data_IF_984029280242
#
_entry.id   IF_984029280242
#
_cell.length_a   1.000
_cell.length_b   1.000
_cell.length_c   1.000
_cell.angle_alpha   90.00
_cell.angle_beta   90.00
_cell.angle_gamma   90.00
#
_symmetry.space_group_name_H-M   'P 1'
#
loop_
_entity.id
_entity.type
_entity.pdbx_description
1 polymer ?
#
# COMPACT_ATOMS: atom_id res chain seq x y z
N UNK A 1 8.31 11.89 11.25
CA UNK A 1 9.07 11.28 9.89
C UNK A 1 8.70 11.20 8.83
N UNK A 2 9.00 12.26 7.32
CA UNK A 2 8.22 12.11 6.32
C UNK A 2 8.61 10.83 5.76
N UNK A 3 8.02 9.75 5.10
CA UNK A 3 8.74 8.79 4.00
C UNK A 3 7.70 8.95 2.69
N UNK A 4 8.08 10.35 2.21
CA UNK A 4 7.68 10.63 0.82
C UNK A 4 8.86 10.59 0.24
N UNK A 5 8.89 8.60 -0.07
CA UNK A 5 10.42 8.68 -0.89
C UNK A 5 10.53 9.44 -2.69
N UNK A 6 10.49 10.41 -2.35
CA UNK A 6 11.25 10.97 -3.80
C UNK A 6 9.85 11.53 -4.68
N UNK A 7 9.78 13.00 -5.33
CA UNK A 7 8.97 13.51 -6.09
C UNK A 7 8.52 11.98 -7.20
N UNK A 8 9.28 11.09 -7.27
CA UNK A 8 8.58 9.82 -8.39
C UNK A 8 7.98 8.54 -7.93
N UNK A 9 7.71 8.60 -6.65
CA UNK A 9 6.68 7.96 -5.86
C UNK A 9 5.22 8.11 -5.85
N UNK A 10 4.93 6.89 -6.81
CA UNK A 10 3.50 7.06 -6.91
C UNK A 10 2.49 6.31 -5.43
N UNK A 11 3.00 5.59 -5.35
CA UNK A 11 2.37 4.72 -3.88
C UNK A 11 3.12 4.35 -3.16
N UNK A 12 3.36 3.90 -1.82
CA UNK A 12 3.44 3.16 -0.74
C UNK A 12 2.89 2.38 0.09
N UNK A 13 2.84 0.87 -0.20
CA UNK A 13 2.22 0.24 0.59
C UNK A 13 2.91 -0.70 1.86
N UNK A 14 2.40 -0.38 2.63
CA UNK A 14 3.17 -1.85 4.15
C UNK A 14 1.59 -2.51 4.43
N UNK A 15 2.16 -3.90 4.74
CA UNK A 15 1.74 -4.96 5.78
C UNK A 15 2.63 -5.48 6.61
N UNK A 16 2.00 -5.35 8.12
CA UNK A 16 2.59 -5.95 9.07
C UNK A 16 1.53 -6.66 10.01
N UNK A 17 2.14 -7.40 10.91
CA UNK A 17 1.49 -8.39 11.71
C UNK A 17 0.72 -9.64 11.21
N UNK A 18 0.05 -10.19 12.06
CA UNK A 18 -0.41 -11.23 11.60
C UNK A 18 0.22 -12.33 12.57
N UNK A 19 -0.59 -13.63 12.69
CA UNK A 19 0.49 -14.28 13.57
C UNK A 19 1.53 -15.33 13.37
N UNK A 20 1.97 -15.22 12.24
CA UNK A 20 3.04 -15.36 11.38
C UNK A 20 4.54 -14.33 11.37
N UNK A 21 4.24 -13.02 11.82
CA UNK A 21 4.60 -12.08 11.48
C UNK A 21 5.11 -11.39 9.81
N UNK A 22 3.88 -10.91 9.54
CA UNK A 22 4.52 -10.31 8.27
C UNK A 22 4.82 -9.19 8.19
N UNK A 23 5.33 -9.05 7.71
CA UNK A 23 6.05 -7.78 6.35
C UNK A 23 6.31 -7.40 5.17
N UNK A 24 5.32 -7.14 4.51
CA UNK A 24 5.40 -6.50 3.27
C UNK A 24 5.50 -5.00 3.40
N UNK A 25 6.34 -4.83 2.19
CA UNK A 25 6.45 -3.42 1.35
C UNK A 25 6.83 -3.18 0.24
N UNK A 26 5.83 -2.79 -0.70
CA UNK A 26 5.50 -2.25 -1.71
C UNK A 26 5.75 -1.06 -2.35
N UNK A 27 6.67 -0.44 -2.63
CA UNK A 27 6.46 0.99 -3.06
C UNK A 27 6.38 1.10 -4.81
N UNK A 28 5.76 1.62 -5.44
CA UNK A 28 5.22 1.99 -7.18
C UNK A 28 5.51 3.20 -7.19
N UNK A 29 6.54 3.68 -8.20
CA UNK A 29 6.89 4.51 -9.17
C UNK A 29 6.06 4.98 -9.83
N UNK A 30 6.17 6.34 -10.20
CA UNK A 30 5.26 7.43 -11.41
C UNK A 30 5.85 6.37 -12.49
N UNK A 31 7.34 5.69 -12.79
CA UNK A 31 7.18 5.43 -14.22
C UNK A 31 6.97 3.82 -14.31
N UNK A 32 6.40 3.12 -13.68
CA UNK A 32 6.02 1.99 -13.91
C UNK A 32 6.95 0.90 -13.31
N UNK A 33 8.10 1.39 -12.45
CA UNK A 33 8.48 0.33 -11.17
C UNK A 33 7.94 0.20 -10.09
N UNK A 34 7.93 -1.18 -9.95
CA UNK A 34 7.75 -1.12 -8.49
C UNK A 34 8.89 -2.14 -7.59
N UNK A 35 9.18 -2.04 -6.45
CA UNK A 35 9.69 -2.72 -5.28
C UNK A 35 9.05 -2.92 -4.28
N UNK A 36 9.29 -4.45 -4.65
CA UNK A 36 8.56 -5.30 -3.79
C UNK A 36 9.21 -5.94 -2.60
N UNK A 37 9.29 -5.79 -1.51
CA UNK A 37 10.45 -6.45 -0.19
C UNK A 37 11.72 -6.38 -0.80
N UNK A 38 11.95 -5.31 -1.75
CA UNK A 38 13.60 -4.50 -2.29
C UNK A 38 13.87 -5.58 -3.84
N UNK A 39 13.14 -6.29 -4.12
CA UNK A 39 12.79 -6.60 -5.87
C UNK A 39 12.07 -5.88 -6.60
N UNK A 40 12.43 -5.54 -8.18
CA UNK A 40 12.07 -4.45 -8.60
C UNK A 40 11.44 -5.38 -9.61
N UNK A 41 10.22 -5.13 -9.75
CA UNK A 41 9.08 -5.54 -10.76
C UNK A 41 8.42 -4.37 -11.96
N UNK A 42 8.63 -4.43 -13.10
CA UNK A 42 8.25 -4.15 -13.70
C UNK A 42 6.46 -3.92 -14.14
N UNK A 43 5.65 -3.25 -13.82
CA UNK A 43 4.22 -2.93 -14.58
C UNK A 43 4.08 -2.53 -15.88
N UNK A 44 2.77 -3.26 -16.72
CA UNK A 44 2.70 -2.87 -17.65
C UNK A 44 1.54 -1.03 -17.42
N UNK A 45 1.87 -0.77 -18.72
CA UNK A 45 0.53 0.22 -18.89
C UNK A 45 -0.98 0.16 -18.18
N UNK A 46 -1.44 -1.14 -18.83
CA UNK A 46 -2.48 -1.43 -18.40
C UNK A 46 -2.39 -1.53 -16.51
N UNK A 47 -1.53 -2.45 -15.66
CA UNK A 47 -1.25 -2.38 -14.42
C UNK A 47 -1.38 -1.10 -13.88
N UNK A 48 -0.82 -0.03 -14.53
CA UNK A 48 -0.18 1.19 -14.09
C UNK A 48 -1.31 2.08 -13.99
N UNK A 49 -2.37 2.40 -15.34
CA UNK A 49 -3.65 2.73 -15.50
C UNK A 49 -4.69 1.95 -14.45
N UNK A 50 -4.71 0.92 -13.69
CA UNK A 50 -5.75 0.31 -13.07
C UNK A 50 -5.24 0.75 -11.55
N UNK A 51 -3.77 0.67 -11.38
CA UNK A 51 -3.78 1.23 -10.08
C UNK A 51 -3.93 2.68 -9.30
N UNK A 52 -3.87 3.59 -10.65
CA UNK A 52 -4.03 4.77 -10.90
C UNK A 52 -5.50 5.06 -10.67
N UNK A 53 -6.53 4.00 -11.19
CA UNK A 53 -7.77 4.38 -10.99
C UNK A 53 -8.12 3.88 -9.56
N UNK A 54 -7.79 3.06 -8.87
CA UNK A 54 -7.99 2.53 -7.99
C UNK A 54 -7.84 3.62 -6.67
N UNK A 55 -6.60 4.36 -6.62
CA UNK A 55 -6.10 5.25 -5.89
C UNK A 55 -6.83 6.33 -5.81
N UNK A 56 -7.32 6.79 -6.45
CA UNK A 56 -8.02 7.70 -7.18
C UNK A 56 -9.73 7.53 -6.51
N UNK A 57 -9.92 6.58 -6.29
CA UNK A 57 -11.39 6.26 -4.97
C UNK A 57 -10.51 6.55 -3.87
N UNK A 58 -9.18 6.30 -3.35
CA UNK A 58 -9.14 6.42 -1.80
C UNK A 58 -9.53 7.80 -1.15
N UNK A 59 -10.38 8.08 -0.39
CA UNK A 59 -10.98 8.80 0.84
C UNK A 59 -10.35 8.68 2.23
N UNK A 60 -10.04 7.48 2.59
CA UNK A 60 -9.77 7.47 3.87
C UNK A 60 -8.32 7.63 3.98
N UNK A 61 -7.83 9.16 4.74
CA UNK A 61 -6.39 9.70 4.75
C UNK A 61 -6.32 9.68 5.67
N UNK A 62 -6.87 9.54 6.76
CA UNK A 62 -5.80 9.70 8.06
C UNK A 62 -5.68 8.15 8.55
N UNK A 63 -5.33 8.40 10.03
CA UNK A 63 -4.84 7.09 10.58
C UNK A 63 -5.77 6.70 11.54
N UNK A 64 -5.78 5.60 11.87
CA UNK A 64 -7.06 5.21 13.35
C UNK A 64 -6.76 3.57 13.95
N UNK A 65 -6.34 3.65 15.37
CA UNK A 65 -6.13 2.68 15.87
C UNK A 65 -7.27 2.01 16.36
N UNK A 66 -8.70 1.63 15.47
CA UNK A 66 -10.05 1.39 15.50
C UNK A 66 -9.56 -0.28 15.07
N UNK A 67 -9.74 -1.51 15.58
CA UNK A 67 -9.39 -2.62 15.09
C UNK A 67 -7.95 -3.04 15.64
N UNK A 68 -7.14 -2.24 16.00
CA UNK A 68 -5.79 -2.90 16.68
C UNK A 68 -5.70 -3.43 17.89
N UNK A 69 -6.80 -3.55 18.82
CA UNK A 69 -6.81 -4.44 20.08
C UNK A 69 -6.99 -5.52 20.21
N UNK A 70 -6.94 -6.39 19.14
CA UNK A 70 -6.77 -7.30 18.83
C UNK A 70 -5.52 -8.06 18.81
N UNK A 71 -5.39 -9.42 19.73
CA UNK A 71 -4.01 -9.99 19.49
C UNK A 71 -4.05 -10.60 17.61
N UNK A 72 -2.54 -10.73 17.51
CA UNK A 72 -2.11 -10.53 16.38
C UNK A 72 -2.79 -9.73 15.01
N UNK A 73 -3.44 -9.11 15.64
CA UNK A 73 -3.60 -7.66 14.33
C UNK A 73 -2.96 -7.81 13.04
N UNK A 74 -3.35 -7.34 11.66
CA UNK A 74 -2.35 -6.62 10.83
C UNK A 74 -3.03 -5.22 11.06
N UNK A 75 -1.69 -4.36 10.51
CA UNK A 75 -1.52 -3.12 10.13
C UNK A 75 -1.31 -3.34 8.98
N UNK A 76 -2.22 -2.05 8.02
CA UNK A 76 -2.05 -1.51 7.13
C UNK A 76 -1.21 0.04 6.83
N UNK A 77 -0.19 -0.22 6.00
CA UNK A 77 -0.04 1.93 5.94
C UNK A 77 -0.23 2.17 4.77
N UNK A 78 -0.97 3.16 3.98
CA UNK A 78 -0.76 3.48 2.91
C UNK A 78 0.05 4.77 2.18
N UNK A 79 0.72 5.30 1.49
CA UNK A 79 1.00 6.39 1.44
C UNK A 79 0.87 6.85 -0.04
N UNK A 80 0.28 7.88 -0.52
CA UNK A 80 -0.47 8.35 -1.49
C UNK A 80 -0.95 9.69 -1.81
N UNK A 81 -0.29 10.31 -2.61
CA UNK A 81 -0.77 11.72 -3.01
C UNK A 81 -0.85 13.39 -2.02
N UNK A 82 0.06 12.47 -1.20
CA UNK A 82 0.65 13.86 -0.02
C UNK A 82 -0.15 13.20 1.64
N UNK A 83 -0.64 11.89 1.40
CA UNK A 83 -1.46 11.53 2.54
C UNK A 83 -0.41 10.28 3.47
N UNK A 84 -0.20 9.66 4.34
CA UNK A 84 -0.31 8.65 4.94
C UNK A 84 -1.09 8.26 5.57
N UNK A 85 -1.38 7.08 6.40
CA UNK A 85 -2.80 6.98 6.77
C UNK A 85 -2.58 4.94 7.14
N UNK A 86 -2.40 4.61 8.41
CA UNK A 86 -2.14 3.38 9.16
C UNK A 86 -3.72 3.18 9.56
N UNK A 87 -3.59 1.85 9.29
CA UNK A 87 -5.30 1.23 10.11
C UNK A 87 -5.21 -0.26 10.45
N UNK A 88 -5.64 -0.86 10.97
CA UNK A 88 -5.68 -1.80 11.58
C UNK A 88 -7.08 -2.87 10.73
N UNK A 89 -7.96 -2.19 10.57
CA UNK A 89 -9.00 -3.21 9.48
C UNK A 89 -8.69 -2.44 8.16
N UNK A 90 -8.83 -2.96 7.13
CA UNK A 90 -8.71 -2.64 5.73
C UNK A 90 -10.15 -1.89 5.38
N UNK A 91 -9.78 -0.24 5.11
CA UNK A 91 -10.54 0.50 4.79
C UNK A 91 -11.50 -0.42 3.45
N UNK A 92 -12.58 0.06 2.77
CA UNK A 92 -13.43 -0.91 1.92
C UNK A 92 -12.84 0.15 1.06
N UNK A 93 -12.49 1.25 0.80
CA UNK A 93 -12.28 2.25 -0.63
C UNK A 93 -10.13 1.44 -0.60
N UNK A 94 -10.15 1.13 -0.02
CA UNK A 94 -8.75 0.95 -0.24
C UNK A 94 -8.13 -0.31 -0.60
N UNK A 95 -9.26 -1.29 -0.81
CA UNK A 95 -9.06 -2.61 -0.99
C UNK A 95 -9.11 -3.00 -2.76
N UNK A 96 -9.33 -1.95 -3.58
CA UNK A 96 -9.16 -1.92 -4.92
C UNK A 96 -7.58 -2.02 -4.90
N UNK A 97 -6.80 -1.19 -4.23
CA UNK A 97 -5.30 -0.48 -4.85
C UNK A 97 -4.53 -1.76 -3.95
N UNK A 98 -5.56 -1.96 -2.43
CA UNK A 98 -4.48 -2.87 -1.57
C UNK A 98 -4.49 -4.37 -2.42
N UNK A 99 -5.30 -4.80 -3.33
CA UNK A 99 -5.42 -5.90 -3.82
C UNK A 99 -4.42 -6.36 -5.06
N UNK A 100 -4.51 -4.87 -5.70
CA UNK A 100 -3.20 -4.74 -6.66
C UNK A 100 -1.87 -5.02 -6.30
N UNK A 101 -1.50 -4.22 -4.93
CA UNK A 101 -0.44 -4.18 -4.56
C UNK A 101 0.28 -5.29 -4.13
N UNK A 102 -0.91 -6.06 -3.31
CA UNK A 102 -0.73 -7.58 -2.79
C UNK A 102 -0.44 -8.66 -3.81
N UNK A 103 -0.90 -8.30 -4.89
CA UNK A 103 -1.21 -9.16 -6.21
C UNK A 103 0.75 -8.81 -6.49
N UNK A 104 1.32 -8.05 -6.29
CA UNK A 104 2.83 -7.63 -6.63
C UNK A 104 3.66 -8.90 -6.05
N UNK A 105 3.09 -9.29 -4.65
CA UNK A 105 4.31 -9.73 -3.48
C UNK A 105 4.19 -11.08 -3.95
N UNK A 106 3.24 -11.98 -4.70
CA UNK A 106 3.13 -13.10 -5.78
C UNK A 106 4.12 -13.33 -6.89
N UNK A 107 5.10 -12.23 -7.30
CA UNK A 107 5.89 -12.78 -8.91
C UNK A 107 7.34 -12.36 -8.18
#
# INVERSE_FOLDING_TARGET
>A
MLAFTGPDVLVTYERTGGFAGIQERVTVGNSGTALVNGKRVALADDEMQGLRDALSGVVTTDSSEAGCRVADHFTYTLAYGGHRATRCWLPSDWRAAVERLEALTRR
#
